data_IF_918852803316
#
_entry.id   IF_918852803316
#
_cell.length_a   1.000
_cell.length_b   1.000
_cell.length_c   1.000
_cell.angle_alpha   90.00
_cell.angle_beta   90.00
_cell.angle_gamma   90.00
#
_symmetry.space_group_name_H-M   'P 1'
#
loop_
_entity.id
_entity.type
_entity.pdbx_description
1 polymer ?
#
# COMPACT_ATOMS: atom_id res chain seq x y z
N UNK A 1 25.47 18.80 18.70
CA UNK A 1 25.48 18.84 17.23
C UNK A 1 24.35 19.38 16.34
N UNK A 2 24.40 19.43 15.31
CA UNK A 2 24.64 20.65 14.31
C UNK A 2 22.98 20.48 13.71
N UNK A 3 22.32 19.76 13.89
CA UNK A 3 21.43 19.20 13.22
C UNK A 3 20.17 20.67 12.65
N UNK A 4 19.74 20.12 11.35
CA UNK A 4 18.70 21.02 10.86
C UNK A 4 17.38 20.11 11.45
N UNK A 5 17.49 19.43 11.58
CA UNK A 5 16.26 18.09 11.31
C UNK A 5 16.28 17.00 12.11
N UNK A 6 15.23 16.73 13.15
CA UNK A 6 15.40 15.33 14.37
C UNK A 6 14.13 14.87 14.21
N UNK A 7 14.06 13.48 13.11
CA UNK A 7 12.75 12.81 13.16
C UNK A 7 12.66 11.69 13.84
N UNK A 8 12.10 11.16 14.65
CA UNK A 8 11.71 10.11 15.37
C UNK A 8 11.04 8.93 14.42
N UNK A 9 11.62 7.71 14.54
CA UNK A 9 10.92 6.71 14.01
C UNK A 9 10.90 5.60 14.50
N UNK A 10 9.97 4.30 14.45
CA UNK A 10 10.03 3.10 14.90
C UNK A 10 9.51 2.07 13.49
N UNK A 11 11.17 1.59 13.30
CA UNK A 11 10.58 0.58 11.63
C UNK A 11 10.21 -0.66 12.52
N UNK A 12 9.47 -1.19 11.15
CA UNK A 12 8.72 -2.47 11.15
C UNK A 12 8.83 -3.15 9.72
N UNK A 13 8.35 -4.44 9.51
CA UNK A 13 7.63 -4.92 8.46
C UNK A 13 6.96 -5.48 8.30
N UNK A 14 5.73 -5.65 7.58
CA UNK A 14 4.88 -6.15 7.77
C UNK A 14 5.34 -7.53 5.93
N UNK A 15 4.99 -8.57 6.56
CA UNK A 15 5.01 -9.92 5.71
C UNK A 15 6.35 -9.47 5.13
N UNK A 16 7.60 -8.68 4.98
CA UNK A 16 8.95 -8.94 5.03
C UNK A 16 8.88 -7.27 4.10
N UNK A 17 7.70 -6.56 3.80
CA UNK A 17 7.80 -5.39 3.24
C UNK A 17 8.09 -4.30 4.47
N UNK A 18 9.07 -3.33 4.24
CA UNK A 18 9.48 -2.15 5.70
C UNK A 18 8.40 -1.01 5.41
N UNK A 19 8.21 -1.10 6.92
CA UNK A 19 7.41 0.50 6.92
C UNK A 19 8.11 1.29 8.26
N UNK A 20 8.32 2.59 7.71
CA UNK A 20 9.23 2.91 8.91
C UNK A 20 7.76 4.49 9.31
N UNK A 21 7.74 4.06 10.43
CA UNK A 21 6.72 5.39 11.37
C UNK A 21 7.22 6.12 11.53
N UNK A 22 6.98 7.32 11.39
CA UNK A 22 7.70 8.86 11.67
C UNK A 22 6.47 9.04 12.86
N UNK A 23 7.40 8.76 14.72
CA UNK A 23 6.64 9.09 15.17
C UNK A 23 6.72 10.55 15.70
N UNK A 24 7.63 11.12 15.72
CA UNK A 24 7.87 12.75 15.91
C UNK A 24 9.31 13.92 15.00
N UNK A 25 8.93 14.83 15.36
CA UNK A 25 10.07 15.75 14.96
C UNK A 25 8.85 16.10 13.27
N UNK A 26 8.15 15.48 13.11
CA UNK A 26 7.47 16.77 11.99
C UNK A 26 6.00 16.92 12.57
N UNK A 27 5.48 18.68 12.40
CA UNK A 27 4.57 19.36 13.51
C UNK A 27 3.18 18.86 12.12
N UNK A 28 2.41 19.33 12.73
CA UNK A 28 1.01 18.87 12.51
C UNK A 28 1.28 19.64 10.93
N UNK A 29 0.61 19.17 9.74
CA UNK A 29 0.98 18.90 8.28
C UNK A 29 -0.79 20.10 7.86
N UNK A 30 -0.11 20.95 7.38
CA UNK A 30 -1.93 21.76 7.19
C UNK A 30 -2.72 20.96 5.87
N UNK A 31 -4.29 21.30 6.25
CA UNK A 31 -5.32 20.78 5.64
C UNK A 31 -6.19 20.43 6.57
N UNK A 32 -7.45 20.46 5.94
CA UNK A 32 -8.42 19.73 6.52
C UNK A 32 -8.91 18.32 6.56
N UNK A 33 -9.02 17.94 5.83
CA UNK A 33 -8.13 16.49 5.29
C UNK A 33 -7.00 16.01 4.87
N UNK A 34 -7.22 14.48 5.70
CA UNK A 34 -6.20 13.55 5.35
C UNK A 34 -5.27 13.58 3.85
N UNK A 35 -6.60 13.83 2.89
CA UNK A 35 -5.73 14.11 1.55
C UNK A 35 -5.17 15.52 1.17
N UNK A 36 -6.23 16.65 1.75
CA UNK A 36 -5.87 17.83 1.78
C UNK A 36 -4.23 18.15 2.54
N UNK A 37 -3.68 17.52 3.61
CA UNK A 37 -2.49 17.33 4.09
C UNK A 37 -1.21 16.09 3.80
N UNK A 38 -1.31 15.20 2.57
CA UNK A 38 -1.16 14.44 1.63
C UNK A 38 -0.21 15.33 0.69
N UNK A 39 -1.47 16.33 -0.34
CA UNK A 39 -1.47 16.92 -1.16
C UNK A 39 -0.23 18.10 -1.22
N UNK A 40 -0.52 18.91 0.08
CA UNK A 40 0.33 19.84 1.07
C UNK A 40 1.50 19.50 1.43
N UNK A 41 2.15 18.36 1.68
CA UNK A 41 3.22 17.79 2.37
C UNK A 41 3.70 17.40 1.14
N UNK A 42 3.25 16.65 0.11
CA UNK A 42 3.85 16.47 -1.17
C UNK A 42 4.41 18.03 -2.12
N UNK A 43 3.74 19.07 -2.10
CA UNK A 43 4.70 20.37 -2.50
C UNK A 43 5.45 20.67 -1.79
N UNK A 44 5.23 20.71 -0.64
CA UNK A 44 6.24 21.80 -0.25
C UNK A 44 6.96 21.43 1.34
N UNK A 45 7.19 20.01 1.30
CA UNK A 45 7.96 18.96 2.44
C UNK A 45 8.71 17.80 1.75
N UNK A 46 8.29 17.60 0.41
CA UNK A 46 9.08 16.12 -0.86
C UNK A 46 10.48 15.96 0.25
N UNK A 47 11.46 17.18 0.60
CA UNK A 47 12.51 16.95 1.37
C UNK A 47 12.68 15.55 2.01
N UNK A 48 11.48 15.68 2.84
CA UNK A 48 11.50 15.04 4.19
C UNK A 48 11.42 13.75 3.70
N UNK A 49 10.15 13.41 2.92
CA UNK A 49 10.33 11.87 2.11
C UNK A 49 11.04 11.36 1.28
N UNK A 50 12.28 12.21 1.07
CA UNK A 50 13.54 11.90 -0.16
C UNK A 50 14.43 11.42 0.73
N UNK A 51 14.38 12.48 1.88
CA UNK A 51 15.31 11.77 3.25
C UNK A 51 15.26 10.84 3.70
N UNK A 52 14.32 10.32 3.97
CA UNK A 52 13.50 9.33 5.24
C UNK A 52 13.36 7.72 3.69
N UNK A 53 12.96 7.98 2.53
CA UNK A 53 13.11 6.61 1.45
C UNK A 53 14.25 6.63 1.03
N UNK A 54 14.88 7.65 0.49
CA UNK A 54 16.18 7.07 -0.31
C UNK A 54 17.47 7.04 0.35
N UNK A 55 18.29 6.11 -0.06
CA UNK A 55 19.54 6.09 0.47
C UNK A 55 20.09 7.29 0.86
N UNK A 56 20.90 7.27 1.71
CA UNK A 56 21.56 6.18 2.19
C UNK A 56 20.83 6.25 4.10
N UNK A 57 19.68 6.83 4.26
CA UNK A 57 18.91 6.20 5.11
C UNK A 57 17.30 5.55 5.11
N UNK A 58 17.18 5.51 3.38
CA UNK A 58 16.02 4.28 3.60
C UNK A 58 16.94 3.50 2.14
N UNK A 59 15.83 2.90 1.42
CA UNK A 59 16.61 1.49 0.26
C UNK A 59 15.86 2.21 -1.00
N UNK A 60 15.98 1.35 -2.17
CA UNK A 60 15.29 1.46 -3.20
C UNK A 60 13.92 1.02 -3.05
N UNK A 61 12.91 0.53 -1.94
CA UNK A 61 11.62 0.11 -1.96
C UNK A 61 11.63 0.55 -0.72
N UNK A 62 11.84 1.71 -0.31
CA UNK A 62 11.40 1.59 1.52
C UNK A 62 9.89 2.07 1.40
N UNK A 63 9.02 1.82 2.24
CA UNK A 63 7.79 2.33 2.74
C UNK A 63 7.71 3.05 4.35
N UNK A 64 6.94 4.12 4.14
CA UNK A 64 6.94 4.57 5.45
C UNK A 64 5.58 5.39 5.39
N UNK A 65 5.19 5.77 7.14
CA UNK A 65 4.33 6.11 7.50
C UNK A 65 4.35 7.60 8.37
N UNK A 66 3.82 8.77 7.68
CA UNK A 66 3.53 9.70 8.98
C UNK A 66 2.91 9.91 10.15
N UNK A 67 2.67 9.66 11.03
CA UNK A 67 1.37 9.83 12.11
C UNK A 67 1.20 11.54 12.03
N UNK A 68 -0.39 11.50 12.49
CA UNK A 68 -0.33 13.05 12.47
C UNK A 68 -1.60 12.85 13.20
N UNK A 69 -1.95 14.16 14.38
CA UNK A 69 -3.24 14.39 14.39
C UNK A 69 -4.32 13.81 13.41
N UNK A 70 -5.63 12.90 13.93
CA UNK A 70 -6.64 13.28 13.07
C UNK A 70 -6.92 14.36 12.43
N UNK A 71 -8.01 14.14 11.10
CA UNK A 71 -8.74 15.73 10.74
C UNK A 71 -10.31 14.95 10.96
N UNK A 72 -10.89 13.75 11.39
CA UNK A 72 -12.30 13.53 11.72
C UNK A 72 -11.98 13.44 13.21
N UNK A 73 -13.31 13.62 13.65
CA UNK A 73 -13.02 13.42 15.17
C UNK A 73 -13.51 11.83 15.58
N UNK A 74 -13.76 10.97 14.54
CA UNK A 74 -14.22 9.72 14.74
C UNK A 74 -12.93 8.45 14.96
N UNK A 75 -11.38 9.21 14.86
CA UNK A 75 -10.24 8.41 14.27
C UNK A 75 -9.72 8.90 15.45
N UNK A 76 -8.60 7.65 15.75
CA UNK A 76 -7.58 8.20 16.97
C UNK A 76 -6.19 8.56 16.18
N UNK A 77 -5.93 8.29 14.86
CA UNK A 77 -5.10 8.71 14.38
C UNK A 77 -5.17 9.14 12.99
N UNK A 78 -4.66 10.10 12.66
CA UNK A 78 -4.07 10.48 10.92
C UNK A 78 -2.58 9.94 10.53
N UNK A 79 -2.98 9.27 9.47
CA UNK A 79 -1.51 9.11 9.05
C UNK A 79 -1.24 8.88 7.35
N UNK A 80 -0.38 10.00 7.01
CA UNK A 80 0.07 10.22 5.79
C UNK A 80 1.08 9.32 4.68
N UNK A 81 0.78 8.47 4.23
CA UNK A 81 1.58 7.46 3.31
C UNK A 81 2.79 8.16 2.70
N UNK A 82 3.99 7.85 3.13
CA UNK A 82 5.71 7.80 2.12
C UNK A 82 5.95 6.66 1.32
N UNK A 83 6.51 6.79 0.07
CA UNK A 83 7.20 5.41 -0.18
C UNK A 83 7.99 6.55 -1.15
N UNK A 84 9.38 5.61 -1.52
CA UNK A 84 10.27 5.94 -2.70
C UNK A 84 9.38 6.64 -4.02
N UNK A 85 7.99 5.14 -4.36
CA UNK A 85 7.03 5.79 -5.34
C UNK A 85 6.31 7.45 -5.28
N UNK A 86 6.27 7.74 -3.84
CA UNK A 86 5.52 9.31 -3.83
C UNK A 86 4.92 9.09 -2.46
N UNK A 87 3.26 9.45 -2.78
CA UNK A 87 2.76 9.79 -1.91
C UNK A 87 1.19 8.83 -2.03
N UNK A 88 0.86 7.89 -1.34
CA UNK A 88 -0.11 6.92 -1.44
C UNK A 88 -1.47 7.30 -0.77
N UNK A 89 -2.81 7.48 -1.09
CA UNK A 89 -3.92 7.57 -0.73
C UNK A 89 -4.29 6.36 0.36
N UNK A 90 -3.77 5.26 -0.10
CA UNK A 90 -3.94 3.68 1.45
C UNK A 90 -2.48 3.62 0.70
N UNK A 91 -2.13 2.68 2.28
CA UNK A 91 -1.18 1.72 1.92
C UNK A 91 -1.63 0.37 2.80
N UNK A 92 -2.03 -0.54 2.60
CA UNK A 92 -2.43 -1.82 3.09
C UNK A 92 -1.35 -2.10 4.39
N UNK A 93 -0.02 -2.79 3.86
CA UNK A 93 0.48 -3.60 4.40
C UNK A 93 1.41 -2.02 5.60
N UNK A 94 1.87 -0.79 5.37
CA UNK A 94 1.69 0.34 5.76
C UNK A 94 0.91 0.55 7.65
N UNK A 95 -0.16 0.44 6.62
CA UNK A 95 -1.45 0.31 8.04
C UNK A 95 -1.51 -1.00 9.01
N UNK A 96 -0.95 -2.03 8.39
CA UNK A 96 -0.61 -3.36 9.45
C UNK A 96 0.30 -2.69 10.04
N UNK A 97 1.33 -2.21 9.37
CA UNK A 97 2.97 -1.90 10.49
C UNK A 97 2.52 -0.90 11.26
N UNK A 98 1.64 0.55 10.98
CA UNK A 98 1.33 1.51 11.91
C UNK A 98 0.29 0.88 12.76
N UNK A 99 -0.66 0.31 13.26
CA UNK A 99 -1.23 -0.40 13.91
C UNK A 99 -0.54 -1.51 14.94
N UNK A 100 0.17 -2.35 14.32
CA UNK A 100 1.56 -2.55 15.03
C UNK A 100 2.20 -1.67 16.18
N UNK A 101 3.08 -1.00 15.53
CA UNK A 101 3.66 0.28 16.09
C UNK A 101 3.14 1.30 17.24
N UNK A 102 1.76 1.16 16.91
CA UNK A 102 0.69 1.93 17.83
C UNK A 102 0.34 1.04 19.30
N UNK A 103 0.15 0.04 18.82
CA UNK A 103 -0.13 -0.96 20.21
C UNK A 103 1.37 -1.19 20.96
N UNK A 104 2.69 -1.61 20.15
CA UNK A 104 3.74 -2.11 20.61
C UNK A 104 4.70 -0.92 21.97
N UNK A 105 4.25 0.08 21.07
CA UNK A 105 4.92 1.59 22.16
C UNK A 105 4.12 2.20 22.71
N UNK A 106 2.77 1.17 23.07
CA UNK A 106 2.08 2.25 24.06
C UNK A 106 1.18 3.74 23.46
N UNK A 107 1.33 3.80 22.25
CA UNK A 107 0.60 4.99 21.56
C UNK A 107 -0.83 4.89 21.55
N UNK A 108 -1.42 4.05 21.80
CA UNK A 108 -3.08 3.55 21.94
C UNK A 108 -3.30 2.77 23.45
N UNK A 109 -4.38 2.73 24.04
CA UNK A 109 -5.26 2.20 24.88
C UNK A 109 -4.96 0.90 24.49
N UNK A 110 -4.30 0.12 24.74
CA UNK A 110 -4.48 -1.71 24.42
C UNK A 110 -5.83 -2.76 25.33
N UNK A 111 -6.28 -2.75 24.18
CA UNK A 111 -7.17 -3.81 24.83
C UNK A 111 -7.50 -5.23 24.51
N UNK A 112 -7.04 -5.94 25.41
CA UNK A 112 -7.19 -7.74 24.65
C UNK A 112 -8.56 -8.20 24.99
N UNK A 113 -8.65 -9.21 24.07
CA UNK A 113 -8.12 -9.94 23.13
C UNK A 113 -7.91 -8.88 21.92
N UNK A 114 -8.86 -8.09 21.75
CA UNK A 114 -8.78 -7.00 20.43
C UNK A 114 -8.72 -5.50 20.83
N UNK A 115 -7.76 -4.84 20.13
CA UNK A 115 -7.55 -3.38 19.91
C UNK A 115 -8.17 -2.84 18.84
N UNK A 116 -9.14 -1.98 18.74
CA UNK A 116 -9.63 -1.39 17.23
C UNK A 116 -9.19 -0.19 17.65
N UNK A 117 -8.30 0.46 16.36
CA UNK A 117 -7.33 1.78 16.00
C UNK A 117 -8.22 1.97 14.65
N UNK A 118 -8.88 3.58 14.95
CA UNK A 118 -9.51 4.20 13.67
C UNK A 118 -8.69 5.20 13.58
N UNK A 119 -8.21 4.85 11.88
CA UNK A 119 -7.05 5.61 11.00
C UNK A 119 -7.79 6.33 10.47
N UNK A 120 -7.43 7.64 10.45
CA UNK A 120 -7.81 9.19 9.25
C UNK A 120 -6.66 9.04 8.06
N UNK A 121 -7.18 8.65 6.95
CA UNK A 121 -5.91 8.28 5.55
C UNK A 121 -6.92 8.96 4.71
N UNK A 122 -5.73 9.40 3.77
CA UNK A 122 -5.89 10.39 2.65
C UNK A 122 -7.09 9.84 1.69
N UNK A 123 -7.10 7.95 1.66
CA UNK A 123 -8.42 7.23 0.99
C UNK A 123 -9.12 7.34 2.10
N UNK A 124 -9.81 7.95 2.72
CA UNK A 124 -11.20 8.11 3.84
C UNK A 124 -10.36 6.89 5.34
N UNK A 125 -11.83 6.54 6.18
CA UNK A 125 -11.64 5.84 7.04
C UNK A 125 -10.97 4.38 6.85
N UNK A 126 -9.91 4.15 8.02
CA UNK A 126 -9.87 2.55 8.30
C UNK A 126 -9.60 2.19 9.29
N UNK A 127 -10.58 1.28 9.72
CA UNK A 127 -10.48 0.33 11.08
C UNK A 127 -9.30 -0.52 10.83
N UNK A 128 -8.80 -1.05 12.01
CA UNK A 128 -7.54 -1.88 12.21
C UNK A 128 -7.97 -2.54 13.47
N UNK A 129 -8.37 -3.80 13.43
CA UNK A 129 -8.77 -5.02 14.71
C UNK A 129 -7.13 -5.61 14.22
N UNK A 130 -6.52 -5.15 15.96
CA UNK A 130 -5.12 -6.22 16.37
C UNK A 130 -5.42 -6.73 17.18
N UNK A 131 -5.53 -8.10 17.26
CA UNK A 131 -5.41 -9.37 17.67
C UNK A 131 -4.06 -8.75 18.88
N UNK A 132 -4.21 -8.52 20.09
CA UNK A 132 -3.50 -8.71 21.40
C UNK A 132 -3.60 -10.10 22.38
N UNK A 133 -2.15 -10.59 22.46
CA UNK A 133 -1.93 -11.22 23.64
C UNK A 133 -0.65 -10.97 24.56
N UNK A 134 -0.99 -10.86 25.54
CA UNK A 134 0.41 -10.32 26.62
C UNK A 134 0.96 -9.10 26.01
N UNK A 135 -0.21 -8.03 25.63
CA UNK A 135 0.40 -6.65 25.45
C UNK A 135 0.75 -7.12 23.81
N UNK A 136 0.94 -8.26 23.35
CA UNK A 136 1.95 -7.88 22.06
C UNK A 136 1.07 -7.98 21.14
N UNK A 137 0.98 -7.30 19.61
CA UNK A 137 0.09 -7.44 18.64
C UNK A 137 0.80 -8.80 17.85
N UNK A 138 -0.39 -9.64 17.39
CA UNK A 138 -0.14 -10.68 16.89
C UNK A 138 -0.80 -10.55 15.47
N UNK A 139 -1.50 -10.03 15.14
CA UNK A 139 -2.16 -9.99 14.06
C UNK A 139 -2.87 -8.77 13.75
N UNK A 140 -3.18 -7.92 12.55
CA UNK A 140 -3.70 -7.32 12.31
C UNK A 140 -4.64 -7.47 11.22
N UNK A 141 -6.36 -7.40 11.20
CA UNK A 141 -7.13 -7.14 10.23
C UNK A 141 -7.84 -5.76 9.91
N UNK A 142 -7.18 -5.20 8.95
CA UNK A 142 -7.89 -3.84 8.39
C UNK A 142 -9.34 -4.31 7.58
N UNK A 143 -10.37 -3.62 7.99
CA UNK A 143 -11.59 -3.07 6.86
C UNK A 143 -11.48 -2.06 6.20
N UNK A 144 -10.93 -2.38 4.42
CA UNK A 144 -10.83 -1.49 4.06
C UNK A 144 -11.58 -0.75 3.32
N UNK A 145 -11.09 0.16 2.16
CA UNK A 145 -11.94 1.42 1.92
C UNK A 145 -12.63 0.68 0.51
N UNK A 146 -13.61 0.99 0.06
CA UNK A 146 -14.54 0.49 -0.65
C UNK A 146 -13.81 0.47 -2.30
N UNK A 147 -13.96 -1.17 -2.48
CA UNK A 147 -12.94 -1.51 -3.50
C UNK A 147 -13.58 -2.11 -4.99
N UNK A 148 -13.59 -1.88 -6.16
CA UNK A 148 -14.28 -1.86 -7.29
C UNK A 148 -13.48 -2.46 -8.37
N UNK A 149 -14.02 -3.31 -9.33
CA UNK A 149 -13.70 -2.85 -10.72
C UNK A 149 -13.76 -2.19 -11.85
N UNK A 150 -12.73 -1.35 -12.41
CA UNK A 150 -12.60 -0.50 -12.99
C UNK A 150 -13.21 -1.22 -14.75
N UNK A 151 -12.84 -2.29 -15.11
CA UNK A 151 -12.92 -2.95 -16.19
C UNK A 151 -12.68 -4.66 -16.59
N UNK A 152 -12.84 -5.12 -17.02
CA UNK A 152 -12.83 -7.01 -17.28
C UNK A 152 -12.35 -6.86 -18.96
N UNK A 153 -11.18 -7.51 -19.02
CA UNK A 153 -10.86 -7.95 -19.98
C UNK A 153 -10.43 -6.91 -20.89
N UNK A 154 -9.73 -6.31 -20.51
CA UNK A 154 -9.45 -4.52 -21.13
C UNK A 154 -8.02 -4.61 -21.52
N UNK A 155 -7.48 -4.09 -22.82
CA UNK A 155 -6.47 -4.68 -23.96
C UNK A 155 -5.69 -3.49 -23.73
N UNK A 156 -4.06 -3.46 -23.65
CA UNK A 156 -3.18 -2.39 -23.87
C UNK A 156 -1.97 -3.03 -24.94
N UNK A 157 -1.17 -1.56 -25.48
CA UNK A 157 -0.53 -2.10 -26.29
C UNK A 157 0.56 -2.01 -25.85
N UNK A 158 1.79 -2.88 -26.11
CA UNK A 158 3.36 -2.77 -24.93
C UNK A 158 3.98 -1.85 -26.20
N UNK A 159 5.04 -1.34 -26.08
CA UNK A 159 5.94 -0.03 -26.62
C UNK A 159 6.47 -1.86 -27.46
N UNK A 160 6.71 -2.94 -27.69
CA UNK A 160 7.08 -3.94 -28.04
C UNK A 160 6.09 -3.89 -29.43
N UNK A 161 4.65 -3.89 -29.66
CA UNK A 161 3.79 -4.25 -30.27
C UNK A 161 2.94 -5.06 -29.67
N UNK A 162 3.04 -5.78 -28.79
CA UNK A 162 2.54 -7.13 -28.28
C UNK A 162 0.96 -6.48 -27.60
N UNK A 163 -0.26 -6.81 -27.92
CA UNK A 163 -1.27 -6.43 -26.92
C UNK A 163 -1.41 -8.05 -25.97
N UNK A 164 -1.80 -7.14 -24.73
CA UNK A 164 -1.91 -8.28 -22.97
C UNK A 164 -3.22 -7.60 -23.04
N UNK A 165 -3.98 -8.61 -22.89
CA UNK A 165 -5.51 -8.64 -22.06
C UNK A 165 -5.24 -8.08 -19.93
N UNK A 166 -5.97 -7.52 -19.66
CA UNK A 166 -5.92 -7.02 -18.24
C UNK A 166 -7.11 -6.73 -17.62
N UNK A 167 -7.21 -6.93 -16.41
CA UNK A 167 -8.78 -6.38 -15.63
C UNK A 167 -7.94 -5.14 -15.12
N UNK A 168 -8.76 -3.76 -14.97
CA UNK A 168 -8.40 -2.82 -14.27
C UNK A 168 -9.24 -2.82 -12.81
N UNK A 169 -8.29 -2.80 -11.92
CA UNK A 169 -9.43 -2.51 -10.52
C UNK A 169 -8.50 -1.40 -9.51
N UNK A 170 -9.40 -0.94 -8.16
CA UNK A 170 -9.24 -0.28 -7.65
C UNK A 170 -9.69 -0.81 -6.17
N UNK A 171 -8.64 -0.99 -5.23
CA UNK A 171 -9.08 -1.34 -3.67
C UNK A 171 -7.60 -0.29 -2.75
N UNK A 172 -7.72 0.98 -3.01
CA UNK A 172 -7.22 1.56 -2.28
C UNK A 172 -6.18 2.36 -2.93
N UNK A 173 -5.99 2.07 -4.35
CA UNK A 173 -4.81 2.18 -5.19
C UNK A 173 -5.04 1.35 -6.83
N UNK A 174 -5.00 1.77 -7.80
CA UNK A 174 -4.99 1.23 -8.80
C UNK A 174 -4.70 -0.12 -9.58
N UNK A 175 -4.66 -1.09 -9.84
CA UNK A 175 -3.96 -2.18 -10.37
C UNK A 175 -4.36 -2.63 -11.59
N UNK A 176 -3.80 -2.85 -12.26
CA UNK A 176 -4.06 -4.03 -13.80
C UNK A 176 -3.02 -5.26 -12.86
N UNK A 177 -4.42 -6.04 -13.26
CA UNK A 177 -4.61 -7.80 -12.86
C UNK A 177 -4.48 -8.40 -13.82
N UNK A 178 -3.65 -9.26 -14.50
CA UNK A 178 -3.35 -10.60 -15.56
C UNK A 178 -2.40 -11.35 -14.99
N UNK A 179 -2.60 -12.57 -15.61
CA UNK A 179 -1.43 -13.61 -15.66
C UNK A 179 -0.30 -13.18 -16.02
N UNK A 180 0.45 -13.89 -15.17
CA UNK A 180 2.42 -13.92 -15.48
C UNK A 180 2.67 -14.32 -16.94
N UNK A 181 1.57 -15.19 -16.87
CA UNK A 181 1.69 -15.86 -18.82
C UNK A 181 1.12 -15.23 -19.92
N UNK A 182 0.55 -14.08 -19.74
CA UNK A 182 0.64 -13.12 -20.65
C UNK A 182 2.09 -12.38 -21.53
N UNK A 183 3.22 -12.50 -20.64
CA UNK A 183 4.32 -12.29 -20.82
C UNK A 183 5.30 -13.40 -21.51
N UNK A 184 4.63 -14.45 -21.04
CA UNK A 184 5.92 -15.45 -21.61
C UNK A 184 6.82 -15.76 -20.42
N UNK A 185 6.62 -15.42 -19.27
CA UNK A 185 7.31 -15.25 -18.11
C UNK A 185 7.35 -16.50 -16.83
N UNK A 186 8.35 -17.01 -16.08
CA UNK A 186 7.68 -18.15 -15.26
C UNK A 186 7.71 -17.71 -14.12
N UNK A 187 7.29 -17.80 -13.06
CA UNK A 187 7.23 -17.49 -11.33
C UNK A 187 7.95 -18.02 -10.70
N UNK A 188 9.51 -17.01 -11.12
CA UNK A 188 10.72 -17.45 -10.62
C UNK A 188 11.53 -15.98 -10.06
N UNK A 189 11.90 -16.12 -9.18
CA UNK A 189 12.92 -15.02 -8.16
C UNK A 189 13.78 -14.82 -9.35
N UNK A 190 14.37 -15.71 -9.88
CA UNK A 190 15.91 -14.83 -10.66
C UNK A 190 15.42 -14.36 -12.23
N UNK A 191 14.33 -14.54 -12.38
CA UNK A 191 13.52 -13.52 -13.67
C UNK A 191 12.93 -12.39 -12.78
N UNK A 192 12.99 -12.08 -11.83
CA UNK A 192 13.14 -10.77 -11.34
C UNK A 192 12.60 -9.28 -11.99
N UNK A 193 13.94 -9.21 -12.72
CA UNK A 193 14.10 -7.65 -13.83
C UNK A 193 13.04 -7.98 -14.64
N UNK A 194 13.04 -9.33 -15.48
CA UNK A 194 12.03 -9.29 -16.41
C UNK A 194 10.49 -9.19 -16.11
N UNK A 195 10.13 -9.50 -15.34
CA UNK A 195 8.76 -9.43 -14.84
C UNK A 195 8.76 -8.05 -14.33
N UNK A 196 9.12 -7.32 -13.60
CA UNK A 196 9.51 -6.17 -13.30
C UNK A 196 9.37 -5.18 -14.28
N UNK A 197 10.21 -5.47 -15.18
CA UNK A 197 9.85 -5.01 -16.43
C UNK A 197 8.80 -5.06 -17.68
N UNK A 198 8.46 -5.84 -17.29
CA UNK A 198 6.92 -6.60 -17.83
C UNK A 198 5.51 -5.33 -17.74
N UNK A 199 6.10 -5.55 -15.85
CA UNK A 199 4.78 -4.60 -15.29
C UNK A 199 4.78 -3.38 -15.23
N UNK A 200 6.49 -2.65 -15.48
CA UNK A 200 6.45 -1.29 -15.89
C UNK A 200 5.97 -0.87 -16.99
N UNK A 201 6.14 -1.66 -18.33
CA UNK A 201 6.12 -1.48 -19.62
C UNK A 201 4.16 -1.65 -19.71
N UNK A 202 3.63 -2.40 -18.95
CA UNK A 202 1.99 -2.60 -18.76
C UNK A 202 1.71 -0.94 -18.39
N UNK A 203 2.17 -0.88 -17.25
CA UNK A 203 1.92 0.81 -16.47
C UNK A 203 1.68 1.73 -17.26
N UNK A 204 2.94 2.32 -18.12
CA UNK A 204 3.46 3.13 -18.94
C UNK A 204 2.13 3.17 -20.11
N UNK A 205 2.23 1.71 -20.70
CA UNK A 205 0.99 1.64 -21.51
C UNK A 205 -0.61 2.14 -21.50
N UNK A 206 -0.88 1.58 -20.34
CA UNK A 206 -2.05 2.18 -19.61
C UNK A 206 -2.23 3.41 -19.31
N UNK A 207 -1.51 4.12 -18.48
CA UNK A 207 -1.34 5.70 -18.51
C UNK A 207 -1.19 6.59 -19.40
N UNK A 208 -0.60 6.14 -20.69
CA UNK A 208 -0.66 6.67 -22.10
C UNK A 208 -1.95 6.82 -22.39
N UNK A 209 -2.82 5.74 -22.68
CA UNK A 209 -3.62 5.46 -23.11
C UNK A 209 -4.62 6.31 -22.73
N UNK A 210 -5.35 5.43 -21.64
CA UNK A 210 -6.53 5.99 -20.29
C UNK A 210 -5.52 5.71 -18.81
N UNK A 211 -5.33 7.25 -18.92
CA UNK A 211 -5.03 6.69 -17.48
C UNK A 211 -6.39 6.73 -16.19
N UNK A 212 -6.45 5.74 -14.93
CA UNK A 212 -7.59 5.83 -14.41
C UNK A 212 -7.48 6.80 -13.08
N UNK A 213 -9.01 7.77 -12.98
CA UNK A 213 -9.17 8.30 -12.19
C UNK A 213 -9.78 7.49 -11.12
N UNK A 214 -10.12 7.87 -10.21
CA UNK A 214 -11.18 7.53 -8.95
C UNK A 214 -12.35 8.64 -9.22
N UNK A 215 -13.62 7.98 -9.10
CA UNK A 215 -14.72 9.10 -9.40
C UNK A 215 -15.13 9.29 -8.30
N UNK A 216 -14.51 9.97 -7.53
CA UNK A 216 -15.08 10.86 -6.46
C UNK A 216 -13.89 11.46 -5.95
N UNK A 217 -12.97 11.00 -5.97
CA UNK A 217 -11.62 12.18 -6.03
C UNK A 217 -10.47 12.24 -7.32
N UNK A 218 -10.69 12.94 -7.81
CA UNK A 218 -9.49 13.19 -9.27
C UNK A 218 -7.91 13.27 -8.56
N UNK A 219 -7.86 13.34 -7.59
CA UNK A 219 -6.65 13.03 -7.51
C UNK A 219 -5.88 12.17 -6.98
N UNK A 220 -6.96 11.18 -6.93
CA UNK A 220 -6.35 9.58 -6.98
C UNK A 220 -6.43 9.12 -8.40
N UNK A 221 -5.40 9.29 -8.82
CA UNK A 221 -5.25 8.51 -10.48
C UNK A 221 -3.93 7.96 -10.56
N UNK A 222 -3.91 7.46 -12.24
CA UNK A 222 -2.89 6.87 -12.55
C UNK A 222 -2.88 5.20 -12.12
N UNK A 223 -2.50 4.29 -13.29
CA UNK A 223 -2.23 2.96 -12.66
C UNK A 223 -0.38 2.76 -12.16
N UNK A 224 0.20 2.66 -11.36
CA UNK A 224 1.25 2.52 -10.89
C UNK A 224 1.79 1.56 -9.89
N UNK A 225 0.68 0.27 -10.26
CA UNK A 225 0.67 -1.12 -9.61
C UNK A 225 0.10 -2.12 -10.78
N UNK A 226 1.19 -3.13 -11.41
CA UNK A 226 0.50 -4.82 -11.48
C UNK A 226 0.52 -5.70 -11.03
N UNK A 227 -0.56 -6.00 -10.52
CA UNK A 227 -0.66 -7.49 -10.49
C UNK A 227 -0.18 -8.61 -10.75
N UNK A 228 0.75 -9.44 -10.98
CA UNK A 228 1.10 -10.50 -12.01
C UNK A 228 0.80 -11.85 -11.03
N UNK A 229 -0.50 -12.03 -11.54
CA UNK A 229 -0.58 -13.54 -10.52
C UNK A 229 0.05 -14.78 -11.87
N UNK A 230 0.37 -15.36 -10.62
CA UNK A 230 1.21 -16.92 -11.03
C UNK A 230 0.22 -17.74 -11.58
N UNK A 231 0.85 -18.85 -12.24
CA UNK A 231 0.47 -20.70 -12.52
C UNK A 231 -0.04 -20.88 -10.82
N UNK A 232 -1.42 -21.53 -10.82
CA UNK A 232 -1.70 -22.29 -9.84
C UNK A 232 -2.54 -21.18 -8.93
N UNK A 233 -2.78 -19.85 -9.28
CA UNK A 233 -4.03 -19.27 -8.81
C UNK A 233 -5.07 -19.74 -9.24
N UNK A 234 -5.95 -19.51 -8.16
CA UNK A 234 -7.29 -19.81 -7.95
C UNK A 234 -8.31 -18.94 -7.41
N UNK A 235 -9.83 -18.79 -7.62
CA UNK A 235 -10.16 -17.80 -6.88
C UNK A 235 -10.52 -17.46 -5.38
N UNK A 236 -9.44 -18.57 -4.56
CA UNK A 236 -9.49 -18.46 -3.33
C UNK A 236 -7.92 -18.28 -2.96
N UNK A 237 -6.87 -18.72 -3.87
CA UNK A 237 -5.86 -18.14 -3.80
C UNK A 237 -5.23 -17.85 -4.87
N UNK A 238 -4.63 -16.65 -5.00
CA UNK A 238 -3.87 -15.75 -5.64
C UNK A 238 -1.69 -15.86 -5.35
N UNK A 239 -1.69 -16.16 -6.28
CA UNK A 239 -0.39 -15.92 -6.15
C UNK A 239 0.55 -15.03 -6.86
N UNK A 240 1.27 -14.09 -6.65
CA UNK A 240 1.61 -13.46 -7.26
C UNK A 240 2.77 -12.67 -7.37
N UNK A 241 3.50 -11.88 -8.48
CA UNK A 241 4.77 -10.36 -7.87
C UNK A 241 3.84 -9.24 -8.21
N UNK A 242 3.97 -8.20 -7.32
CA UNK A 242 3.08 -7.17 -7.55
C UNK A 242 4.66 -6.37 -7.66
N UNK A 243 4.44 -5.71 -9.05
CA UNK A 243 5.27 -4.87 -9.78
C UNK A 243 4.52 -3.37 -9.28
N UNK A 244 5.38 -2.45 -9.35
CA UNK A 244 5.28 -1.10 -8.44
C UNK A 244 6.26 0.17 -8.99
N UNK A 245 5.28 0.87 -9.71
CA UNK A 245 6.20 1.97 -10.44
C UNK A 245 6.76 2.70 -8.97
N UNK A 246 8.50 3.50 -9.31
CA UNK A 246 8.90 3.63 -10.41
C UNK A 246 9.81 2.26 -10.90
N UNK A 247 9.95 1.36 -9.87
CA UNK A 247 10.96 -0.39 -10.42
C UNK A 247 10.96 -1.02 -9.02
N UNK A 248 10.20 -1.40 -8.46
CA UNK A 248 10.66 -2.44 -7.73
C UNK A 248 9.25 -3.25 -7.27
N UNK A 249 9.16 -4.48 -6.28
CA UNK A 249 8.35 -5.51 -5.83
C UNK A 249 7.80 -5.37 -4.04
N UNK A 250 6.49 -4.94 -4.13
CA UNK A 250 6.13 -5.43 -2.73
C UNK A 250 6.40 -6.54 -2.75
N UNK A 251 7.15 -6.68 -1.09
CA UNK A 251 7.45 -7.73 -0.28
C UNK A 251 6.00 -8.87 0.33
N UNK A 252 5.63 -7.37 0.76
CA UNK A 252 4.19 -8.44 1.28
C UNK A 252 3.70 -8.50 0.66
N UNK A 253 2.41 -9.36 0.45
CA UNK A 253 0.85 -9.89 -0.47
C UNK A 253 0.02 -8.50 -0.71
N UNK A 254 0.83 -7.18 -0.80
CA UNK A 254 -0.04 -5.76 -1.06
C UNK A 254 -1.63 -5.98 -0.64
N UNK A 255 -1.75 -5.79 0.67
CA UNK A 255 -3.66 -5.36 1.22
C UNK A 255 -4.36 -4.23 0.21
N UNK A 256 -3.87 -3.07 -0.26
CA UNK A 256 -4.42 -2.58 -1.42
C UNK A 256 -4.65 -3.24 -2.67
N UNK A 257 -3.58 -4.14 -3.61
CA UNK A 257 -3.92 -4.88 -4.01
C UNK A 257 -4.86 -6.24 -4.20
N UNK A 258 -4.23 -7.19 -2.46
CA UNK A 258 -5.50 -7.73 -2.08
C UNK A 258 -6.84 -7.43 -2.47
N UNK A 259 -7.36 -6.51 -2.10
CA UNK A 259 -8.38 -6.07 -1.93
C UNK A 259 -9.12 -5.63 -3.59
N UNK A 260 -7.98 -5.07 -4.21
CA UNK A 260 -8.37 -5.03 -5.90
C UNK A 260 -8.90 -6.19 -6.57
N UNK A 261 -7.98 -7.29 -6.09
CA UNK A 261 -7.97 -8.53 -6.18
C UNK A 261 -9.07 -9.43 -6.51
N UNK A 262 -9.70 -9.16 -5.01
CA UNK A 262 -10.76 -9.85 -4.67
C UNK A 262 -12.17 -9.05 -5.30
N UNK A 263 -12.43 -7.75 -5.07
CA UNK A 263 -12.87 -7.04 -6.19
C UNK A 263 -13.19 -7.07 -7.58
N UNK A 264 -12.40 -7.78 -8.27
CA UNK A 264 -12.16 -8.18 -9.89
C UNK A 264 -12.47 -9.33 -9.69
N UNK A 265 -12.14 -10.59 -8.81
CA UNK A 265 -12.49 -11.73 -8.93
C UNK A 265 -14.27 -11.70 -8.83
N UNK A 266 -14.66 -11.19 -7.85
CA UNK A 266 -16.43 -10.69 -7.11
C UNK A 266 -16.96 -9.88 -8.23
N UNK A 267 -16.37 -9.17 -9.64
CA UNK A 267 -16.84 -8.44 -10.63
C UNK A 267 -17.19 -9.77 -11.70
N UNK A 268 -16.23 -10.90 -11.69
CA UNK A 268 -15.99 -11.86 -12.28
C UNK A 268 -17.36 -12.73 -11.90
N UNK A 269 -17.74 -12.85 -10.95
CA UNK A 269 -18.39 -13.42 -10.32
C UNK A 269 -17.93 -14.83 -9.68
N UNK A 270 -16.47 -14.92 -9.25
CA UNK A 270 -15.76 -15.95 -8.93
C UNK A 270 -15.48 -15.91 -7.37
N UNK A 271 -15.55 -15.02 -6.88
CA UNK A 271 -15.42 -14.96 -5.13
C UNK A 271 -16.21 -14.21 -4.42
N UNK A 272 -17.42 -15.57 -4.27
CA UNK A 272 -18.93 -14.69 -2.96
C UNK A 272 -18.19 -13.72 -1.92
N UNK A 273 -19.40 -13.26 -1.47
CA UNK A 273 -19.27 -12.68 -0.07
C UNK A 273 -18.66 -13.55 1.01
N UNK A 274 -18.12 -13.29 1.81
CA UNK A 274 -17.55 -13.80 2.97
C UNK A 274 -17.15 -15.15 2.71
N UNK A 275 -16.73 -15.39 1.76
CA UNK A 275 -15.47 -16.21 0.94
C UNK A 275 -14.07 -16.29 1.96
N UNK A 276 -13.37 -16.67 1.99
CA UNK A 276 -11.54 -16.80 2.49
C UNK A 276 -11.46 -16.66 1.17
N UNK A 277 -10.69 -15.60 1.11
CA UNK A 277 -9.36 -15.28 -0.30
C UNK A 277 -7.75 -15.73 0.42
N UNK A 278 -6.87 -16.34 0.11
CA UNK A 278 -5.59 -16.34 0.48
C UNK A 278 -4.59 -15.51 -0.83
N UNK A 279 -4.17 -14.63 -0.89
CA UNK A 279 -2.87 -13.80 -1.29
C UNK A 279 -1.57 -13.98 -1.28
N UNK A 280 -0.59 -14.54 -1.85
CA UNK A 280 0.42 -15.31 -1.43
C UNK A 280 1.38 -14.20 -2.60
N UNK A 281 2.32 -13.45 -1.72
CA UNK A 281 3.54 -12.62 -2.54
C UNK A 281 4.48 -13.42 -3.34
N UNK A 282 5.38 -12.74 -3.91
CA UNK A 282 6.42 -13.27 -4.84
C UNK A 282 7.91 -13.69 -3.80
N UNK A 283 7.53 -13.57 -2.23
CA UNK A 283 8.41 -13.97 -1.19
C UNK A 283 7.98 -14.67 -0.75
N UNK A 284 6.38 -15.72 -0.93
CA UNK A 284 5.61 -16.65 0.05
C UNK A 284 5.12 -16.34 1.09
N UNK A 285 5.15 -15.08 1.26
CA UNK A 285 4.32 -14.57 2.42
C UNK A 285 2.88 -14.63 2.53
N UNK A 286 2.00 -14.49 3.52
CA UNK A 286 0.61 -14.63 2.99
C UNK A 286 -0.04 -13.40 4.04
N UNK A 287 -1.06 -12.83 3.21
CA UNK A 287 -2.83 -12.10 3.79
C UNK A 287 -3.44 -13.33 3.83
N UNK A 288 -5.02 -13.34 4.31
CA UNK A 288 -6.07 -14.03 4.63
C UNK A 288 -7.10 -12.86 4.26
N UNK A 289 -7.31 -12.88 3.11
CA UNK A 289 -8.86 -11.56 3.19
C UNK A 289 -10.10 -12.28 2.80
N UNK A 290 -10.83 -10.98 2.86
CA UNK A 290 -12.14 -11.85 3.39
C UNK A 290 -13.27 -10.22 2.51
N UNK A 291 -14.31 -10.54 1.44
CA UNK A 291 -15.39 -9.40 1.50
C UNK A 291 -16.58 -9.63 2.36
N UNK A 292 -16.54 -8.37 2.88
CA UNK A 292 -17.56 -8.38 4.02
C UNK A 292 -19.09 -8.06 3.49
N UNK A 293 -19.15 -7.15 2.37
CA UNK A 293 -20.41 -6.47 1.80
C UNK A 293 -20.75 -5.84 0.90
N UNK A 294 -21.77 -5.46 0.22
CA UNK A 294 -21.20 -4.75 -0.72
C UNK A 294 -21.61 -3.37 -1.26
N UNK A 295 -21.31 -2.27 -1.73
CA UNK A 295 -21.88 -1.06 -1.56
C UNK A 295 -21.35 -0.36 -3.17
N UNK A 296 -21.48 0.77 -2.94
CA UNK A 296 -21.55 1.95 -4.42
C UNK A 296 -20.06 2.90 -4.24
N UNK A 297 -20.13 3.59 -5.44
CA UNK A 297 -18.80 4.27 -5.20
C UNK A 297 -19.45 5.16 -6.49
N UNK A 298 -20.01 6.29 -6.32
CA UNK A 298 -20.12 6.81 -7.78
C UNK A 298 -21.30 6.91 -8.04
N UNK A 299 -21.96 5.40 -7.75
CA UNK A 299 -22.97 4.92 -8.89
C UNK A 299 -22.39 3.30 -9.40
N UNK A 300 -20.99 2.92 -9.11
CA UNK A 300 -20.29 1.95 -9.61
C UNK A 300 -20.34 0.71 -7.94
N UNK A 301 -20.56 -0.24 -8.84
CA UNK A 301 -20.62 -1.04 -7.87
C UNK A 301 -19.21 -1.69 -7.05
N UNK A 302 -19.37 -1.89 -6.16
CA UNK A 302 -17.93 -1.88 -5.19
C UNK A 302 -18.49 -2.24 -3.92
N UNK A 303 -17.54 -3.48 -3.08
CA UNK A 303 -16.86 -4.57 -2.31
C UNK A 303 -16.56 -3.92 -1.38
N UNK A 304 -16.99 -4.41 0.09
CA UNK A 304 -16.16 -3.70 1.21
C UNK A 304 -14.95 -5.03 1.78
N UNK A 305 -13.78 -4.73 1.33
CA UNK A 305 -13.02 -5.50 1.46
C UNK A 305 -12.57 -5.92 2.99
N UNK A 306 -12.23 -7.36 3.42
CA UNK A 306 -11.08 -6.91 4.95
C UNK A 306 -9.65 -8.04 4.44
N UNK A 307 -9.06 -7.73 5.13
CA UNK A 307 -7.45 -8.84 4.54
C UNK A 307 -6.96 -8.67 6.56
N UNK A 308 -6.16 -9.76 6.95
CA UNK A 308 -5.24 -9.71 7.74
C UNK A 308 -3.91 -10.51 7.63
N UNK A 309 -3.21 -9.47 8.13
CA UNK A 309 -1.61 -9.92 7.62
C UNK A 309 -0.80 -9.45 9.41
N UNK A 310 0.40 -10.03 9.30
CA UNK A 310 0.80 -9.46 10.60
C UNK A 310 2.61 -8.25 10.02
N UNK A 311 2.94 -7.63 11.36
CA UNK A 311 3.92 -7.15 11.24
C UNK A 311 4.69 -7.22 12.73
N UNK A 312 6.17 -7.19 12.44
CA UNK A 312 6.98 -6.70 13.77
C UNK A 312 7.83 -5.82 13.76
N UNK A 313 8.27 -4.95 14.65
CA UNK A 313 8.80 -3.84 14.95
C UNK A 313 10.58 -4.54 14.80
N UNK A 314 11.60 -3.79 14.23
CA UNK A 314 12.67 -4.27 13.62
C UNK A 314 13.94 -3.01 14.34
N UNK A 315 13.04 -2.23 15.02
CA UNK A 315 13.61 -1.26 15.62
C UNK A 315 13.20 0.65 15.74
N UNK A 316 13.56 0.60 16.42
CA UNK A 316 13.85 2.77 16.60
C UNK A 316 14.93 3.51 15.93
N UNK A 317 15.07 4.37 15.22
CA UNK A 317 15.35 5.91 14.77
C UNK A 317 15.41 6.89 15.05
N UNK A 318 16.27 7.36 15.41
CA UNK A 318 16.80 8.93 15.02
C UNK A 318 17.59 9.31 14.06
N UNK A 319 16.84 10.27 12.81
CA UNK A 319 17.37 10.73 11.71
C UNK A 319 17.70 12.09 11.39
N UNK A 320 18.86 12.33 11.44
CA UNK A 320 19.36 13.67 11.41
C UNK A 320 19.76 14.12 9.85
N UNK A 321 19.55 15.41 9.53
CA UNK A 321 20.08 15.90 9.10
C UNK A 321 21.32 16.98 9.39
N UNK A 322 22.67 16.40 9.05
CA UNK A 322 23.22 18.18 8.74
C UNK A 322 23.70 18.88 7.90
N UNK A 323 23.77 20.21 8.51
CA UNK A 323 24.00 21.05 7.20
C UNK A 323 25.09 20.84 6.33
N UNK A 324 25.73 20.46 6.61
CA UNK A 324 26.96 19.96 5.54
C UNK A 324 26.61 18.75 5.02
N UNK A 325 25.64 17.64 4.97
CA UNK A 325 25.43 16.65 4.15
C UNK A 325 25.38 16.46 2.88
N UNK A 326 25.81 16.45 2.26
CA UNK A 326 26.23 15.91 0.89
C UNK A 326 24.61 15.60 0.00
N UNK A 327 24.13 14.88 0.70
CA UNK A 327 22.78 14.04 0.41
C UNK A 327 21.60 14.06 1.11
N UNK A 328 21.26 15.52 1.23
CA UNK A 328 20.32 16.25 2.39
C UNK A 328 18.76 15.31 1.48
N UNK A 329 19.09 15.22 0.48
CA UNK A 329 17.54 14.35 0.04
C UNK A 329 18.03 13.00 -0.32
N UNK A 330 19.23 12.70 -0.04
CA UNK A 330 19.54 11.36 -0.50
C UNK A 330 19.71 10.81 -1.94
N UNK A 331 19.48 9.62 -2.13
CA UNK A 331 19.90 8.88 -3.76
C UNK A 331 19.17 7.93 -4.34
N UNK A 332 19.16 8.19 -5.20
CA UNK A 332 18.86 6.48 -5.89
C UNK A 332 19.82 5.65 -7.19
N UNK A 333 19.80 4.71 -7.06
CA UNK A 333 21.39 4.08 -7.57
C UNK A 333 20.12 2.91 -8.38
#
# INVERSE_FOLDING_TARGET
MRSKLVLHAVDSHTEGMPTRVITGGIGTIPGSTMNERRLWFREHRDDIKQLLMNEPRGHAAMSGAILQPPTRPDCDWGVVYIEVSGYLPMCGHGTIGVATVLVETGMVEVVEPVTTIRLDTPAGLVVAEVAVEGGAAKAVTLKNVPSFSVGLDRKATLPDGRTVTYDLAYGGNFYAILPLDEFGLPFDRARKDDILAAGLSLMDAINAEEEPVHPEDPTIRGCHHVHLYAPGSTAQLSRHAMAIHPGWFDRSPCGTGTSARMAQLHARGELPLHTEFVNESFIGTRFTGRLLDTTQVAGVPAVLPSFTGRAWVTGTAQYLLDPEDPFPAGFVL
#
